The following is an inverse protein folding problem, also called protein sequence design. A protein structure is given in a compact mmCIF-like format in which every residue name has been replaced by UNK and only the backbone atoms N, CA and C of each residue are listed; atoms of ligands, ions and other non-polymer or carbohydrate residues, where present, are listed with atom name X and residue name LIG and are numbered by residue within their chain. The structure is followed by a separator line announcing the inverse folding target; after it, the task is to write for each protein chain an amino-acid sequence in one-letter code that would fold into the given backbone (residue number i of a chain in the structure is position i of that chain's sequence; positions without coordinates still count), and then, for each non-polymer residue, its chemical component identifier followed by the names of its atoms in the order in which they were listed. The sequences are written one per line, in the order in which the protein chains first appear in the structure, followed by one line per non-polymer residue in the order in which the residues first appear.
data_IF_429174853057
#
_entry.id   IF_429174853057
#
_cell.length_a   1.000
_cell.length_b   1.000
_cell.length_c   1.000
_cell.angle_alpha   90.00
_cell.angle_beta   90.00
_cell.angle_gamma   90.00
#
_symmetry.space_group_name_H-M   'P 1'
#
loop_
_entity.id
_entity.type
_entity.pdbx_description
1 polymer ?
#
# COMPACT_ATOMS: atom_id res chain seq x y z
N UNK A 1 41.95 -8.53 4.35
CA UNK A 1 42.56 -7.18 5.15
C UNK A 1 41.89 -6.13 4.67
N UNK A 2 41.58 -5.01 4.94
CA UNK A 2 41.39 -3.71 4.50
C UNK A 2 42.58 -3.13 3.75
N UNK A 3 41.71 -2.89 2.32
CA UNK A 3 43.01 -2.60 1.70
C UNK A 3 43.08 -0.94 2.27
N UNK A 4 44.15 -0.43 2.72
CA UNK A 4 44.29 0.75 3.08
C UNK A 4 44.98 1.89 1.92
N UNK A 5 44.07 2.57 0.95
CA UNK A 5 44.78 3.34 0.02
C UNK A 5 45.20 4.48 0.63
N UNK A 6 46.60 4.57 0.66
CA UNK A 6 47.43 5.74 1.25
C UNK A 6 47.31 7.34 -0.36
N UNK A 7 46.66 8.19 0.24
CA UNK A 7 46.65 9.30 -0.25
C UNK A 7 47.90 10.49 -0.09
N UNK A 8 48.70 10.56 -0.68
CA UNK A 8 49.85 11.44 0.04
C UNK A 8 48.78 13.12 -0.26
N UNK A 9 49.02 13.72 0.78
CA UNK A 9 47.99 15.00 1.15
C UNK A 9 49.51 15.77 1.35
N UNK A 10 49.77 16.61 0.54
CA UNK A 10 51.20 18.05 1.10
C UNK A 10 51.20 18.85 2.40
N UNK A 11 49.79 19.20 2.72
CA UNK A 11 49.48 20.01 3.90
C UNK A 11 48.62 19.31 4.77
N UNK A 12 48.96 19.54 6.71
CA UNK A 12 48.18 19.02 7.83
C UNK A 12 46.20 19.58 7.63
N UNK A 13 46.22 20.70 6.43
CA UNK A 13 44.81 21.05 6.69
C UNK A 13 44.03 20.66 5.56
N UNK A 14 44.81 20.29 4.33
CA UNK A 14 44.00 19.05 3.15
C UNK A 14 44.09 17.82 3.60
N UNK A 15 44.70 17.42 4.78
CA UNK A 15 44.24 16.10 5.30
C UNK A 15 43.26 15.94 6.29
N UNK A 16 42.50 17.19 7.03
CA UNK A 16 41.41 17.65 7.89
C UNK A 16 40.13 17.75 7.09
N UNK A 17 40.75 18.29 5.91
CA UNK A 17 39.51 18.90 4.95
C UNK A 17 38.96 17.99 4.27
N UNK A 18 39.67 17.13 3.80
CA UNK A 18 39.70 15.42 3.12
C UNK A 18 38.38 14.52 4.10
N UNK A 19 39.21 14.86 5.92
CA UNK A 19 38.57 13.87 6.41
C UNK A 19 37.26 14.40 6.57
N UNK A 20 37.07 15.61 7.17
CA UNK A 20 35.53 15.66 6.62
C UNK A 20 34.82 15.52 5.85
N UNK A 21 35.28 16.04 5.22
CA UNK A 21 34.19 16.06 3.58
C UNK A 21 34.03 14.15 3.15
N UNK A 22 34.98 13.69 3.82
CA UNK A 22 34.51 11.84 3.72
C UNK A 22 33.50 11.84 4.65
N UNK A 23 33.66 12.21 6.17
CA UNK A 23 32.64 12.03 7.45
C UNK A 23 31.65 12.57 6.84
N UNK A 24 31.51 13.96 6.64
CA UNK A 24 30.05 14.77 6.21
C UNK A 24 29.13 13.71 4.60
N UNK A 25 29.97 13.73 3.52
CA UNK A 25 29.10 12.61 2.86
C UNK A 25 29.07 10.98 3.53
N UNK A 26 29.86 10.57 3.86
CA UNK A 26 29.36 9.52 4.48
C UNK A 26 28.15 9.50 5.30
N UNK A 27 27.75 10.76 6.56
CA UNK A 27 26.93 10.92 6.67
C UNK A 27 26.01 11.08 5.95
N UNK A 28 25.93 12.01 4.83
CA UNK A 28 24.70 12.14 3.99
C UNK A 28 24.24 10.78 3.69
N UNK A 29 25.13 10.45 3.38
CA UNK A 29 24.97 8.80 2.23
C UNK A 29 23.85 8.48 3.43
N UNK A 30 24.08 8.09 4.39
CA UNK A 30 23.57 7.52 5.72
C UNK A 30 21.85 8.09 5.76
N UNK A 31 21.95 9.26 5.88
CA UNK A 31 20.82 10.09 6.15
C UNK A 31 19.90 9.73 4.76
N UNK A 32 20.25 9.99 3.75
CA UNK A 32 19.58 9.73 2.59
C UNK A 32 19.27 8.29 2.48
N UNK A 33 19.73 7.47 2.62
CA UNK A 33 19.14 6.02 2.50
C UNK A 33 18.28 5.71 3.58
N UNK A 34 18.19 6.45 5.04
CA UNK A 34 17.59 5.49 5.87
C UNK A 34 16.47 6.86 5.55
N UNK A 35 15.97 7.53 5.40
CA UNK A 35 14.79 8.18 5.03
C UNK A 35 13.92 7.31 4.05
N UNK A 36 14.70 7.08 2.93
CA UNK A 36 14.64 5.97 1.65
C UNK A 36 13.71 4.53 2.61
N UNK A 37 14.91 3.28 3.04
CA UNK A 37 14.28 2.44 4.07
C UNK A 37 12.70 2.60 4.55
N UNK A 38 12.83 4.00 5.40
CA UNK A 38 11.54 3.90 6.41
C UNK A 38 10.60 4.34 5.38
N UNK A 39 10.32 5.38 4.17
CA UNK A 39 9.03 5.27 2.99
C UNK A 39 9.22 3.28 2.90
N UNK A 40 9.70 2.67 2.28
CA UNK A 40 9.88 1.70 2.32
C UNK A 40 9.18 0.74 2.72
N UNK A 41 9.69 0.53 3.76
CA UNK A 41 8.91 0.13 5.09
C UNK A 41 7.32 0.26 5.47
N UNK A 42 7.50 1.05 5.28
CA UNK A 42 5.80 1.72 5.46
C UNK A 42 5.05 1.10 4.27
N UNK A 43 5.45 1.30 3.60
CA UNK A 43 4.91 0.94 1.88
C UNK A 43 4.39 -0.61 2.30
N UNK A 44 5.69 -1.20 2.40
CA UNK A 44 5.72 -2.78 2.17
C UNK A 44 4.35 -3.33 3.49
N UNK A 45 4.64 -2.64 4.73
CA UNK A 45 3.87 -2.97 5.66
C UNK A 45 2.69 -2.67 5.26
N UNK A 46 1.83 -1.58 4.54
CA UNK A 46 0.73 -1.01 4.29
C UNK A 46 0.16 -1.96 3.25
N UNK A 47 0.95 -2.27 2.68
CA UNK A 47 0.53 -3.36 1.32
C UNK A 47 -0.12 -4.73 1.92
N UNK A 48 1.16 -4.93 2.29
CA UNK A 48 1.07 -6.57 3.20
C UNK A 48 -0.31 -6.48 3.78
N UNK A 49 -0.78 -5.02 4.86
CA UNK A 49 -1.67 -5.28 5.73
C UNK A 49 -2.86 -5.37 4.61
N UNK A 50 -3.08 -4.46 3.77
CA UNK A 50 -3.93 -4.38 3.18
C UNK A 50 -4.82 -6.18 2.07
N UNK A 51 -3.23 -6.87 1.54
CA UNK A 51 -3.27 -7.82 0.77
C UNK A 51 -3.71 -8.97 2.00
N UNK A 52 -3.88 -8.74 3.35
CA UNK A 52 -4.35 -9.83 4.40
C UNK A 52 -5.66 -9.72 4.49
N UNK A 53 -6.13 -8.29 4.42
CA UNK A 53 -7.53 -7.93 5.06
C UNK A 53 -8.59 -8.46 3.22
N UNK A 54 -7.42 -8.31 1.99
CA UNK A 54 -8.28 -8.72 0.83
C UNK A 54 -8.59 -10.17 0.88
N UNK A 55 -6.95 -10.91 1.56
CA UNK A 55 -7.22 -12.36 1.30
C UNK A 55 -8.77 -12.86 2.65
N UNK A 56 -8.70 -12.44 3.84
CA UNK A 56 -9.74 -12.36 4.45
C UNK A 56 -11.19 -12.38 3.74
N UNK A 57 -11.55 -11.18 2.78
CA UNK A 57 -12.74 -10.62 2.42
C UNK A 57 -12.78 -11.74 1.03
N UNK A 58 -11.50 -12.20 0.54
CA UNK A 58 -11.55 -13.24 -0.74
C UNK A 58 -12.21 -14.40 0.14
N UNK A 59 -11.67 -14.97 1.18
CA UNK A 59 -12.15 -16.37 1.79
C UNK A 59 -13.70 -15.91 2.00
N UNK A 60 -14.69 -15.15 2.64
CA UNK A 60 -16.03 -14.58 2.75
C UNK A 60 -16.85 -14.61 1.25
N UNK A 61 -16.45 -14.59 0.09
CA UNK A 61 -16.74 -14.88 -0.94
C UNK A 61 -16.96 -16.38 -1.76
N UNK A 62 -15.98 -16.82 -0.96
CA UNK A 62 -16.21 -18.59 -1.47
C UNK A 62 -17.55 -18.80 -1.00
N UNK A 63 -18.14 -18.89 -0.07
CA UNK A 63 -19.72 -19.38 0.42
C UNK A 63 -21.15 -18.58 -0.73
N UNK A 64 -20.57 -18.48 -1.74
CA UNK A 64 -21.68 -17.35 -2.86
C UNK A 64 -22.15 -18.31 -2.68
N UNK A 65 -22.05 -19.70 -3.37
CA UNK A 65 -22.88 -20.83 -3.65
C UNK A 65 -24.17 -21.06 -2.87
N UNK A 66 -24.41 -21.05 -1.67
CA UNK A 66 -25.13 -20.89 -0.64
C UNK A 66 -26.07 -19.84 -0.90
N UNK A 67 -25.72 -18.84 -1.38
CA UNK A 67 -26.70 -17.52 -1.96
C UNK A 67 -27.58 -17.63 -3.41
N UNK A 68 -26.58 -18.53 -4.14
CA UNK A 68 -27.37 -18.93 -5.23
C UNK A 68 -28.56 -20.30 -4.96
N UNK A 69 -27.86 -21.50 -4.05
CA UNK A 69 -29.04 -22.44 -3.62
C UNK A 69 -29.75 -21.57 -2.96
N UNK A 70 -29.96 -21.26 -2.13
CA UNK A 70 -31.09 -20.08 -1.55
C UNK A 70 -31.91 -19.79 -2.46
N UNK A 71 -31.72 -18.89 -3.22
CA UNK A 71 -32.21 -18.06 -4.34
C UNK A 71 -33.17 -19.10 -5.08
N UNK A 72 -32.50 -20.40 -5.21
CA UNK A 72 -33.48 -21.01 -5.71
C UNK A 72 -34.11 -21.93 -6.00
N UNK A 73 -33.76 -22.68 -4.02
CA UNK A 73 -34.72 -23.50 -3.51
C UNK A 73 -35.98 -22.12 -2.84
N UNK A 74 -35.82 -21.45 -3.00
CA UNK A 74 -36.79 -19.94 -2.06
C UNK A 74 -37.89 -20.39 -3.81
N UNK A 75 -37.14 -19.74 -4.64
CA UNK A 75 -37.79 -19.26 -6.07
C UNK A 75 -38.96 -20.86 -6.76
N UNK A 76 -37.80 -22.44 -6.13
CA UNK A 76 -38.54 -23.19 -6.66
C UNK A 76 -39.99 -23.87 -5.51
N UNK A 77 -40.27 -22.99 -4.30
CA UNK A 77 -40.97 -23.13 -3.21
C UNK A 77 -41.90 -22.07 -3.19
N UNK A 78 -41.92 -20.96 -4.30
CA UNK A 78 -42.81 -20.11 -3.91
C UNK A 78 -44.15 -19.99 -3.62
N UNK A 79 -44.54 -20.92 -4.15
CA UNK A 79 -46.18 -21.28 -3.30
C UNK A 79 -46.69 -21.79 -2.29
N UNK A 80 -44.95 -22.10 -1.49
CA UNK A 80 -45.32 -23.02 0.01
C UNK A 80 -44.90 -21.72 1.00
N UNK A 81 -44.06 -20.93 0.30
CA UNK A 81 -43.64 -19.51 1.41
C UNK A 81 -44.55 -19.04 1.92
N UNK A 82 -45.17 -18.66 3.14
CA UNK A 82 -46.21 -17.23 3.46
C UNK A 82 -45.58 -16.21 3.40
N UNK A 83 -46.10 -15.15 3.43
CA UNK A 83 -45.30 -13.82 3.61
C UNK A 83 -45.78 -13.34 5.50
N UNK A 84 -44.35 -12.71 5.39
CA UNK A 84 -44.24 -12.01 6.69
C UNK A 84 -43.32 -13.33 7.93
N UNK A 85 -42.70 -14.59 7.09
CA UNK A 85 -42.06 -15.64 7.35
C UNK A 85 -40.90 -15.12 8.18
N UNK A 86 -40.11 -15.77 8.81
CA UNK A 86 -38.72 -15.22 8.90
C UNK A 86 -37.52 -16.64 8.57
N UNK A 87 -38.06 -17.18 8.21
CA UNK A 87 -37.17 -18.76 8.06
C UNK A 87 -38.51 -19.61 6.65
N UNK A 88 -37.79 -20.44 6.30
CA UNK A 88 -38.14 -21.25 5.69
C UNK A 88 -37.37 -22.49 5.13
N UNK A 89 -38.18 -23.79 5.69
CA UNK A 89 -37.07 -24.96 5.78
C UNK A 89 -37.98 -25.59 4.49
N UNK A 90 -36.61 -26.03 3.58
CA UNK A 90 -37.06 -27.07 2.78
C UNK A 90 -35.93 -27.99 2.86
N UNK A 91 -35.98 -28.99 1.73
CA UNK A 91 -35.31 -30.14 1.21
C UNK A 91 -34.47 -29.37 0.15
N UNK A 92 -32.94 -29.45 0.36
CA UNK A 92 -31.36 -29.37 -0.39
C UNK A 92 -31.85 -30.00 -1.47
N UNK A 93 -32.38 -29.77 -2.68
CA UNK A 93 -32.01 -30.33 -3.74
C UNK A 93 -30.69 -30.48 -4.31
N UNK A 94 -29.59 -29.86 -4.04
CA UNK A 94 -28.34 -30.00 -4.23
C UNK A 94 -27.50 -30.91 -3.71
N UNK A 95 -28.25 -31.43 -2.66
CA UNK A 95 -27.71 -32.51 -1.34
C UNK A 95 -28.05 -33.50 -1.86
N UNK A 96 -26.81 -34.99 -1.88
CA UNK A 96 -27.35 -35.87 -2.17
C UNK A 96 -28.04 -36.68 -1.70
N UNK A 97 -28.22 -36.35 -0.29
CA UNK A 97 -29.29 -36.45 0.90
C UNK A 97 -30.23 -36.08 1.15
N UNK A 98 -30.98 -35.11 0.37
CA UNK A 98 -31.98 -34.12 0.55
C UNK A 98 -31.81 -33.44 1.61
N UNK A 99 -31.07 -33.32 2.72
CA UNK A 99 -30.92 -32.73 3.90
C UNK A 99 -31.77 -31.68 3.88
N UNK A 100 -32.64 -31.29 5.05
CA UNK A 100 -33.41 -30.30 5.43
C UNK A 100 -32.65 -28.90 5.87
N UNK A 101 -32.47 -28.19 4.68
CA UNK A 101 -32.13 -26.73 5.23
C UNK A 101 -32.97 -25.54 5.21
N UNK A 102 -32.65 -24.70 6.74
CA UNK A 102 -33.13 -23.48 6.89
C UNK A 102 -32.88 -22.58 5.42
N UNK A 103 -33.76 -21.71 5.51
CA UNK A 103 -33.03 -20.45 4.94
C UNK A 103 -33.66 -19.40 5.54
N UNK A 104 -33.16 -18.70 5.82
CA UNK A 104 -33.59 -17.20 6.29
C UNK A 104 -34.31 -16.47 5.72
N UNK A 105 -35.32 -15.62 6.11
CA UNK A 105 -36.20 -14.52 5.00
C UNK A 105 -36.27 -13.65 5.92
N UNK A 106 -36.19 -12.31 5.04
CA UNK A 106 -36.85 -11.18 5.54
C UNK A 106 -38.37 -10.90 5.73
N UNK A 107 -38.90 -10.88 6.79
CA UNK A 107 -40.33 -11.22 7.15
C UNK A 107 -41.04 -9.50 6.10
N UNK A 108 -40.38 -8.33 6.01
CA UNK A 108 -40.77 -7.57 5.15
C UNK A 108 -40.76 -7.54 4.15
N UNK A 109 -40.00 -8.35 3.42
CA UNK A 109 -40.13 -8.92 1.69
C UNK A 109 -41.37 -10.03 1.30
N UNK A 110 -41.90 -9.82 0.20
CA UNK A 110 -42.43 -11.23 -0.44
C UNK A 110 -41.23 -12.24 -0.68
N UNK A 111 -41.88 -13.39 -0.66
CA UNK A 111 -40.78 -14.90 -1.00
C UNK A 111 -39.91 -14.23 -2.45
N UNK A 112 -40.67 -13.52 -3.61
CA UNK A 112 -39.78 -13.62 -4.77
C UNK A 112 -38.89 -12.14 -4.49
N UNK A 113 -38.65 -11.52 -3.68
CA UNK A 113 -38.16 -10.40 -3.45
C UNK A 113 -36.64 -10.74 -2.11
N UNK A 114 -36.96 -12.09 -1.40
CA UNK A 114 -36.04 -12.60 -0.81
C UNK A 114 -35.45 -13.39 -1.74
N UNK A 115 -35.58 -14.38 -2.72
CA UNK A 115 -34.68 -14.48 -3.75
C UNK A 115 -34.32 -14.12 -4.05
N UNK A 116 -34.58 -12.74 -4.95
CA UNK A 116 -33.78 -11.95 -5.69
C UNK A 116 -33.00 -11.45 -5.24
N UNK A 117 -33.18 -11.05 -3.60
CA UNK A 117 -32.06 -10.58 -2.55
C UNK A 117 -30.62 -11.65 -2.69
N UNK A 118 -30.91 -12.63 -2.54
CA UNK A 118 -30.21 -13.87 -3.00
C UNK A 118 -29.23 -13.86 -3.70
N UNK A 119 -29.73 -13.47 -4.71
CA UNK A 119 -29.27 -13.59 -6.35
C UNK A 119 -28.52 -12.48 -6.63
N UNK A 120 -28.55 -11.36 -5.47
CA UNK A 120 -27.69 -10.34 -6.01
C UNK A 120 -26.76 -10.25 -5.07
N UNK A 121 -26.55 -10.91 -3.53
CA UNK A 121 -25.49 -11.39 -2.78
C UNK A 121 -24.43 -12.70 -3.37
N UNK A 122 -25.46 -12.91 -4.46
CA UNK A 122 -24.65 -14.24 -4.91
C UNK A 122 -23.37 -13.22 -6.34
N UNK A 123 -24.29 -12.50 -7.03
CA UNK A 123 -23.69 -11.37 -8.41
C UNK A 123 -22.57 -10.58 -7.73
N UNK A 124 -23.08 -10.03 -6.57
CA UNK A 124 -22.08 -9.27 -5.68
C UNK A 124 -20.85 -9.88 -4.97
N UNK A 125 -21.15 -10.78 -4.72
CA UNK A 125 -19.60 -12.23 -4.32
C UNK A 125 -18.75 -12.43 -5.35
N UNK A 126 -19.77 -12.61 -6.29
CA UNK A 126 -19.05 -13.52 -7.63
C UNK A 126 -18.43 -12.01 -8.38
N UNK A 127 -18.56 -10.66 -8.39
CA UNK A 127 -18.23 -9.86 -8.90
C UNK A 127 -16.94 -9.24 -8.17
N UNK A 128 -17.37 -9.36 -6.31
CA UNK A 128 -15.86 -8.97 -5.97
C UNK A 128 -14.62 -10.10 -5.62
N UNK A 129 -14.91 -11.46 -5.98
CA UNK A 129 -14.20 -12.07 -6.07
C UNK A 129 -13.01 -11.80 -6.94
N UNK A 130 -13.74 -11.67 -8.27
CA UNK A 130 -12.83 -11.67 -9.24
C UNK A 130 -11.94 -9.98 -9.11
N UNK A 131 -12.44 -9.01 -8.13
CA UNK A 131 -11.67 -8.15 -8.51
C UNK A 131 -10.81 -8.10 -7.06
N UNK A 132 -11.08 -8.77 -6.11
CA UNK A 132 -10.33 -9.03 -5.09
C UNK A 132 -9.10 -9.86 -5.34
N UNK A 133 -9.15 -10.42 -6.48
CA UNK A 133 -8.24 -11.52 -6.95
C UNK A 133 -7.15 -10.90 -7.69
N UNK A 134 -7.63 -10.10 -8.79
CA UNK A 134 -6.80 -9.18 -9.15
C UNK A 134 -5.98 -7.94 -8.22
N UNK A 135 -7.02 -7.15 -7.41
CA UNK A 135 -6.16 -6.36 -6.25
C UNK A 135 -5.02 -7.00 -5.38
N UNK A 136 -5.07 -8.61 -5.06
CA UNK A 136 -4.35 -9.15 -4.31
C UNK A 136 -2.85 -9.64 -5.17
N UNK A 137 -2.92 -9.97 -6.84
CA UNK A 137 -1.89 -9.79 -7.64
C UNK A 137 -1.22 -8.49 -8.04
N UNK A 138 -2.45 -6.98 -8.22
CA UNK A 138 -1.51 -6.00 -7.72
C UNK A 138 -0.68 -5.90 -6.54
N UNK A 139 -1.27 -5.97 -5.87
CA UNK A 139 -0.44 -5.90 -4.13
C UNK A 139 1.09 -6.93 -4.10
N UNK A 140 0.97 -7.63 -4.72
CA UNK A 140 2.17 -8.84 -4.70
C UNK A 140 3.09 -8.38 -5.32
N UNK A 141 2.71 -7.65 -6.73
CA UNK A 141 3.74 -6.97 -7.76
C UNK A 141 4.42 -5.96 -7.33
N UNK A 142 3.90 -5.16 -6.55
CA UNK A 142 4.25 -3.95 -5.78
C UNK A 142 5.05 -4.12 -4.30
N UNK A 143 4.68 -5.26 -3.87
CA UNK A 143 5.65 -6.09 -2.87
C UNK A 143 7.00 -6.43 -3.60
N UNK A 144 6.40 -7.26 -4.74
CA UNK A 144 8.38 -7.67 -5.26
C UNK A 144 8.99 -6.33 -5.47
N UNK A 145 8.35 -5.09 -6.16
CA UNK A 145 8.57 -4.02 -6.22
C UNK A 145 9.37 -3.70 -5.54
N UNK A 146 8.84 -2.91 -4.63
CA UNK A 146 9.91 -2.61 -3.67
C UNK A 146 10.64 -3.62 -2.32
N UNK A 147 10.03 -4.87 -2.53
CA UNK A 147 11.60 -5.40 -2.28
C UNK A 147 12.93 -5.06 -3.16
N UNK A 148 12.62 -5.44 -4.43
CA UNK A 148 14.08 -5.40 -5.59
C UNK A 148 14.84 -3.59 -5.52
N UNK A 149 13.96 -2.79 -4.82
CA UNK A 149 13.93 -1.52 -4.82
C UNK A 149 15.17 -1.31 -3.06
N UNK A 150 14.85 -2.22 -2.10
CA UNK A 150 15.41 -2.09 -0.86
C UNK A 150 16.30 -3.17 -0.85
N UNK A 151 16.64 -4.06 -2.03
CA UNK A 151 17.54 -4.78 -2.04
C UNK A 151 18.74 -4.07 -3.33
N UNK A 152 17.86 -2.77 -3.76
CA UNK A 152 18.96 -1.92 -4.66
C UNK A 152 19.68 -1.17 -3.41
N UNK A 153 18.85 -0.57 -2.77
CA UNK A 153 19.05 0.62 -1.89
C UNK A 153 20.18 0.24 -0.49
N UNK A 154 20.37 -1.49 -0.47
CA UNK A 154 21.22 -2.36 0.42
C UNK A 154 22.55 -2.20 0.05
N UNK A 155 22.68 -1.88 -1.30
CA UNK A 155 23.84 -2.27 -2.27
C UNK A 155 24.42 -0.66 -2.77
N UNK A 156 23.55 0.32 -2.13
CA UNK A 156 23.99 1.83 -2.70
C UNK A 156 25.06 2.22 -1.87
N UNK A 157 26.45 2.57 -2.11
CA UNK A 157 27.39 3.19 -1.47
C UNK A 157 27.81 4.50 -2.09
N UNK A 158 27.11 5.34 -3.16
CA UNK A 158 27.39 6.73 -3.49
C UNK A 158 25.93 6.90 -3.37
N UNK A 159 26.26 8.70 -3.34
CA UNK A 159 25.34 9.64 -3.08
C UNK A 159 24.47 9.45 -4.69
N UNK A 160 25.26 9.28 -6.05
CA UNK A 160 24.52 9.30 -6.95
C UNK A 160 23.72 8.03 -7.33
N UNK A 161 23.72 6.80 -6.65
CA UNK A 161 23.03 5.77 -6.37
C UNK A 161 21.70 5.71 -5.79
N UNK A 162 21.70 6.42 -4.43
CA UNK A 162 20.72 7.25 -4.20
C UNK A 162 19.70 7.64 -4.68
N UNK A 163 20.20 8.64 -5.02
CA UNK A 163 19.84 9.78 -6.08
C UNK A 163 18.87 9.16 -6.79
N UNK A 164 19.62 8.22 -8.41
CA UNK A 164 18.95 7.08 -8.90
C UNK A 164 17.75 6.78 -8.44
N UNK A 165 17.77 6.28 -7.33
CA UNK A 165 16.92 5.57 -6.33
C UNK A 165 15.44 6.39 -6.17
N UNK A 166 16.05 7.41 -6.00
CA UNK A 166 14.68 8.53 -5.27
C UNK A 166 14.34 9.09 -6.74
N UNK A 167 14.90 8.89 -7.46
CA UNK A 167 14.26 9.16 -9.43
C UNK A 167 13.28 8.33 -9.47
N UNK A 168 13.54 7.54 -9.50
CA UNK A 168 13.32 5.94 -10.04
C UNK A 168 11.29 5.81 -9.02
N UNK A 169 11.89 5.73 -7.69
CA UNK A 169 10.69 6.15 -7.09
C UNK A 169 9.50 7.15 -6.73
N UNK A 170 10.03 8.68 -7.61
CA UNK A 170 9.38 9.96 -7.80
C UNK A 170 9.02 9.27 -9.35
N UNK A 171 9.09 8.73 -10.25
CA UNK A 171 8.64 8.22 -11.74
C UNK A 171 7.59 7.45 -11.24
N UNK A 172 7.91 6.24 -10.57
CA UNK A 172 6.51 5.89 -9.97
C UNK A 172 5.51 6.38 -8.85
N UNK A 173 5.09 7.61 -8.44
CA UNK A 173 4.53 8.34 -8.63
C UNK A 173 4.89 7.90 -6.59
N UNK A 174 5.32 7.31 -6.09
CA UNK A 174 6.11 6.47 -4.74
C UNK A 174 6.01 8.00 -3.57
N UNK A 175 7.19 8.58 -4.08
CA UNK A 175 8.10 9.78 -3.44
C UNK A 175 7.70 10.89 -4.40
N UNK A 176 7.64 12.14 -3.84
CA UNK A 176 7.61 13.40 -4.31
C UNK A 176 8.79 13.85 -3.77
N UNK A 177 9.11 14.02 -5.34
CA UNK A 177 10.56 15.15 -5.47
C UNK A 177 10.66 16.20 -4.56
N UNK A 178 10.98 16.16 -3.34
CA UNK A 178 11.34 17.85 -3.38
C UNK A 178 12.36 18.33 -3.91
N UNK A 179 11.82 19.22 -5.17
CA UNK A 179 12.68 20.05 -5.52
C UNK A 179 13.43 20.49 -4.58
N UNK A 180 14.77 20.60 -4.33
CA UNK A 180 15.31 21.90 -3.59
C UNK A 180 15.37 22.95 -4.22
N UNK A 181 14.42 23.78 -4.15
CA UNK A 181 14.86 25.20 -4.54
C UNK A 181 15.95 25.36 -3.94
N UNK A 182 16.82 25.47 -4.56
CA UNK A 182 18.24 26.43 -4.11
C UNK A 182 17.63 27.28 -3.47
N UNK A 183 17.99 27.05 -1.70
CA UNK A 183 18.01 28.42 -1.29
C UNK A 183 18.59 29.36 -1.65
N UNK A 184 17.62 29.96 -2.46
CA UNK A 184 17.74 31.66 -2.96
C UNK A 184 18.52 32.34 -1.71
N UNK A 185 20.27 32.62 -1.51
CA UNK A 185 20.70 33.18 -0.25
C UNK A 185 19.98 34.69 -0.76
N UNK A 186 19.40 34.85 0.81
CA UNK A 186 18.91 36.44 1.07
C UNK A 186 19.85 37.20 0.70
N UNK A 187 20.07 37.97 -0.20
CA UNK A 187 21.33 39.11 0.22
C UNK A 187 21.43 39.61 1.62
N UNK A 188 22.35 39.48 1.57
CA UNK A 188 22.46 39.99 3.22
C UNK A 188 22.72 41.43 3.10
N UNK A 189 21.83 42.15 3.71
CA UNK A 189 21.68 43.47 4.01
C UNK A 189 23.38 43.88 4.55
N UNK A 190 23.64 44.37 3.36
CA UNK A 190 25.10 45.68 3.75
C UNK A 190 24.67 46.26 4.64
N UNK A 191 25.47 46.79 6.12
CA UNK A 191 25.44 47.56 7.19
C UNK A 191 25.51 49.18 6.60
N UNK A 192 24.39 49.60 6.48
CA UNK A 192 23.95 50.76 6.37
C UNK A 192 25.23 51.67 7.57
N UNK A 193 26.24 51.88 7.14
CA UNK A 193 26.69 52.75 8.00
C UNK A 193 26.44 54.19 8.51
N UNK A 194 25.85 54.15 9.49
CA UNK A 194 25.20 55.35 10.38
C UNK A 194 26.44 56.41 10.42
N UNK A 195 26.25 57.72 9.24
CA UNK A 195 27.27 58.47 10.01
C UNK A 195 26.38 59.83 10.80
N UNK A 196 26.93 59.95 11.92
CA UNK A 196 26.70 60.46 12.64
C UNK A 196 27.44 62.35 12.63
N UNK A 197 26.17 62.84 11.76
CA UNK A 197 26.70 64.04 11.93
C UNK A 197 26.16 65.06 12.91
N UNK A 198 26.86 65.21 14.03
CA UNK A 198 26.92 65.91 15.18
C UNK A 198 28.21 67.33 14.58
N UNK A 199 27.62 68.40 15.59
CA UNK A 199 27.75 69.22 15.04
C UNK A 199 27.60 70.23 14.06
N UNK A 200 26.80 71.86 14.90
CA UNK A 200 26.45 72.84 14.40
C UNK A 200 24.87 73.31 14.92
#
# INVERSE_FOLDING_TARGET
SPEFSSVKLNDFCSLLDAFYERKENAQRIKSCAQDILKILNLLISRTQRKTELRKKDLETCKDREKYRIYGELIKANLYRIPIGVSSFLCENYYDENLALIEIPLNPALSPAANADKYFKEYKKSYTAEKMLTKLIENDAEDLSYFNSVLDNLSRAETIAELDEIREELSEAGIIKLVRNSAKKQRPTNSFKEFSSHFFG
#
